data_IF_370071596445
#
_entry.id   IF_370071596445
#
_cell.length_a   1.000
_cell.length_b   1.000
_cell.length_c   1.000
_cell.angle_alpha   90.00
_cell.angle_beta   90.00
_cell.angle_gamma   90.00
#
_symmetry.space_group_name_H-M   'P 1'
#
loop_
_entity.id
_entity.type
_entity.pdbx_description
1 polymer ?
#
# COMPACT_ATOMS: atom_id res chain seq x y z
N UNK A 1 -0.59 8.15 3.37
CA UNK A 1 -2.36 7.75 2.42
C UNK A 1 -2.11 7.23 1.30
N UNK A 2 -2.24 6.43 1.18
CA UNK A 2 -2.12 5.76 -0.55
C UNK A 2 -3.58 5.62 -1.37
N UNK A 3 -3.26 5.75 -2.46
CA UNK A 3 -4.53 5.79 -3.17
C UNK A 3 -4.18 4.89 -4.43
N UNK A 4 -4.88 3.62 -4.60
CA UNK A 4 -4.47 2.64 -5.99
C UNK A 4 -5.15 3.59 -7.28
N UNK A 5 -3.95 3.19 -8.02
CA UNK A 5 -5.08 3.69 -9.62
C UNK A 5 -4.84 2.31 -10.23
N UNK A 6 -4.31 1.56 -10.16
CA UNK A 6 -4.18 0.02 -11.25
C UNK A 6 -3.95 -0.67 -10.24
N UNK A 7 -4.25 -2.47 -10.96
CA UNK A 7 -3.53 -3.11 -10.26
C UNK A 7 -4.13 -3.68 -9.11
N UNK A 8 -3.55 -5.15 -8.69
CA UNK A 8 -4.09 -5.88 -7.70
C UNK A 8 -2.71 -6.28 -6.73
N UNK A 9 -2.66 -5.95 -5.19
CA UNK A 9 -1.50 -5.90 -4.23
C UNK A 9 -2.31 -5.84 -2.76
N UNK A 10 -1.33 -6.26 -2.10
CA UNK A 10 -1.35 -6.22 -0.53
C UNK A 10 -0.43 -4.80 0.00
N UNK A 11 -1.83 -4.73 0.79
CA UNK A 11 -0.51 -3.90 2.49
C UNK A 11 0.03 -5.29 3.01
N UNK A 12 1.45 -5.16 3.53
CA UNK A 12 1.94 -6.48 4.82
C UNK A 12 2.43 -5.30 5.60
N UNK A 13 1.34 -6.23 7.28
CA UNK A 13 2.02 -5.57 8.18
C UNK A 13 3.22 -6.24 8.70
N UNK A 14 4.19 -5.30 9.91
CA UNK A 14 5.35 -6.52 10.45
C UNK A 14 4.98 -7.40 10.54
N UNK A 15 3.83 -8.48 11.07
CA UNK A 15 3.57 -9.63 11.23
C UNK A 15 3.42 -10.85 9.92
N UNK A 16 3.32 -10.03 8.92
CA UNK A 16 3.15 -10.02 6.99
C UNK A 16 1.83 -10.38 7.18
N UNK A 17 1.19 -9.68 8.09
CA UNK A 17 -0.34 -10.40 7.22
C UNK A 17 -0.94 -8.83 6.42
N UNK A 18 -1.68 -9.53 4.98
CA UNK A 18 -2.13 -9.39 3.90
C UNK A 18 -3.50 -8.33 4.59
N UNK A 19 -3.31 -7.12 3.78
CA UNK A 19 -4.86 -6.19 3.81
C UNK A 19 -4.66 -6.18 2.09
N UNK A 20 -6.05 -6.84 1.44
CA UNK A 20 -5.68 -6.72 -0.21
C UNK A 20 -6.24 -5.37 -0.42
N UNK A 21 -5.98 -4.58 -1.57
CA UNK A 21 -5.76 -3.29 -2.07
C UNK A 21 -5.94 -3.87 -3.57
N UNK A 22 -7.18 -2.95 -3.84
CA UNK A 22 -7.45 -2.85 -5.35
C UNK A 22 -7.45 -1.51 -6.43
N UNK A 23 -7.60 -1.25 -7.54
CA UNK A 23 -7.95 0.02 -7.76
C UNK A 23 -9.14 0.78 -7.41
N UNK A 24 -8.90 1.78 -6.46
CA UNK A 24 -10.17 3.38 -6.51
C UNK A 24 -9.87 3.09 -4.59
N UNK A 25 -8.96 1.89 -3.97
CA UNK A 25 -9.17 1.87 -2.86
C UNK A 25 -7.98 2.97 -2.13
N UNK A 26 -8.52 3.31 -0.80
CA UNK A 26 -7.48 4.42 -0.03
C UNK A 26 -7.14 2.98 1.23
N UNK A 27 -5.41 3.37 1.27
CA UNK A 27 -5.27 2.45 2.51
C UNK A 27 -4.29 3.68 3.85
N UNK A 28 -4.67 4.17 4.72
CA UNK A 28 -3.89 4.82 5.79
C UNK A 28 -2.90 3.98 6.57
N UNK A 29 -1.64 4.16 6.09
CA UNK A 29 -0.14 3.26 7.17
C UNK A 29 0.26 4.79 8.40
N UNK A 30 0.02 4.05 9.56
CA UNK A 30 0.16 4.57 11.22
C UNK A 30 1.81 5.33 10.98
N UNK A 31 2.16 6.44 11.46
CA UNK A 31 3.28 6.83 11.82
C UNK A 31 3.82 5.50 12.64
N UNK A 32 5.17 5.37 12.06
CA UNK A 32 6.03 4.50 12.62
C UNK A 32 5.56 2.86 12.40
N UNK A 33 4.56 2.52 11.96
CA UNK A 33 3.83 1.34 11.23
C UNK A 33 5.31 0.72 9.92
N UNK A 34 5.91 -0.15 10.64
CA UNK A 34 6.42 -0.95 9.37
C UNK A 34 5.11 -1.72 8.32
N UNK A 35 5.54 -1.49 7.09
CA UNK A 35 4.49 -1.78 5.99
C UNK A 35 5.45 -2.06 4.86
N UNK A 36 4.93 -2.87 4.17
CA UNK A 36 5.23 -2.87 2.73
C UNK A 36 4.31 -3.45 1.58
N UNK A 37 4.39 -2.96 0.13
CA UNK A 37 3.34 -3.18 -0.59
C UNK A 37 3.74 -4.33 -1.73
N UNK A 38 2.73 -5.13 -1.87
CA UNK A 38 3.18 -6.19 -2.34
C UNK A 38 2.39 -6.36 -3.74
N UNK A 39 2.74 -6.39 -4.61
CA UNK A 39 2.02 -6.99 -6.65
C UNK A 39 1.57 -8.04 -6.66
N UNK A 40 0.71 -8.40 -6.33
CA UNK A 40 -0.43 -10.16 -6.33
C UNK A 40 -0.70 -10.32 -8.09
N UNK A 41 -1.07 -9.38 -8.70
CA UNK A 41 -0.99 -9.82 -10.01
C UNK A 41 -0.35 -9.87 -11.14
N UNK A 42 -0.59 -10.43 -12.37
CA UNK A 42 -0.33 -10.49 -13.75
C UNK A 42 0.02 -8.92 -14.25
N UNK A 43 -0.23 -7.81 -13.81
CA UNK A 43 0.13 -5.84 -14.36
C UNK A 43 0.84 -5.89 -13.29
N UNK A 44 1.44 -4.52 -13.73
CA UNK A 44 2.30 -3.54 -12.95
C UNK A 44 0.81 -3.16 -11.46
N UNK A 45 0.82 -3.13 -10.27
CA UNK A 45 0.26 -2.45 -9.23
C UNK A 45 0.80 -0.95 -9.03
N UNK A 46 0.03 0.07 -9.34
CA UNK A 46 -0.22 1.60 -9.43
C UNK A 46 -0.62 2.46 -8.48
N UNK A 47 0.45 3.22 -7.89
CA UNK A 47 -0.46 3.95 -6.55
C UNK A 47 0.33 5.16 -6.21
N UNK A 48 -0.18 6.20 -5.69
CA UNK A 48 0.34 7.26 -5.01
C UNK A 48 0.85 7.07 -3.75
N UNK A 49 1.98 6.90 -3.10
CA UNK A 49 2.21 7.34 -1.76
C UNK A 49 2.27 8.70 -1.44
N UNK A 50 1.49 9.24 -0.41
CA UNK A 50 1.66 10.63 -0.21
C UNK A 50 2.30 10.21 1.37
N UNK A 51 3.58 10.17 1.60
CA UNK A 51 4.10 10.35 2.69
C UNK A 51 4.59 11.88 3.13
N UNK A 52 3.96 12.14 4.62
CA UNK A 52 4.81 13.37 4.84
C UNK A 52 6.17 14.02 5.27
N UNK A 53 6.47 15.17 4.74
CA UNK A 53 8.06 14.69 4.69
C UNK A 53 8.75 15.01 6.20
N UNK A 54 8.15 14.93 7.43
CA UNK A 54 9.03 14.52 8.40
C UNK A 54 8.90 12.98 8.72
N UNK A 55 8.47 12.22 7.63
CA UNK A 55 8.19 10.68 8.11
C UNK A 55 9.07 10.27 6.71
N UNK A 56 9.66 10.67 5.79
CA UNK A 56 10.79 10.13 4.74
C UNK A 56 12.03 9.95 4.96
#
# INVERSE_FOLDING_TARGET
MIYVIEGQGALVNEAGEETPLNAGDFALVNPSEKHQYRNKGDKPFKMICGVPKEFE
#
